data_IF_653401932062
#
_entry.id   IF_653401932062
#
_cell.length_a   1.000
_cell.length_b   1.000
_cell.length_c   1.000
_cell.angle_alpha   90.00
_cell.angle_beta   90.00
_cell.angle_gamma   90.00
#
_symmetry.space_group_name_H-M   'P 1'
#
loop_
_entity.id
_entity.type
_entity.pdbx_description
1 polymer ?
#
# COMPACT_ATOMS: atom_id res chain seq x y z
N UNK A 1 -3.26 -12.18 -1.70
CA UNK A 1 -2.05 -12.70 -2.22
C UNK A 1 -0.52 -11.96 -1.50
N UNK A 2 0.81 -11.88 -1.51
CA UNK A 2 1.26 -11.69 -0.90
C UNK A 2 1.45 -9.57 -0.56
N UNK A 3 0.72 -9.17 -1.15
CA UNK A 3 0.52 -7.70 -1.47
C UNK A 3 -0.70 -6.87 -0.82
N UNK A 4 -1.72 -8.00 -0.01
CA UNK A 4 -2.03 -8.15 0.36
C UNK A 4 -2.63 -7.65 2.14
N UNK A 5 -3.38 -6.31 2.18
CA UNK A 5 -3.53 -5.94 4.04
C UNK A 5 -4.56 -6.90 4.29
N UNK A 6 -3.49 -6.81 5.86
CA UNK A 6 -4.32 -7.90 7.14
C UNK A 6 -4.64 -7.10 8.34
N UNK A 7 -5.30 -7.28 8.92
CA UNK A 7 -5.81 -7.06 9.93
C UNK A 7 -6.11 -8.12 10.62
N UNK A 8 -4.90 -8.29 12.25
CA UNK A 8 -4.68 -9.33 12.85
C UNK A 8 -4.53 -8.34 14.11
N UNK A 9 -5.11 -9.68 15.37
CA UNK A 9 -4.95 -9.82 16.65
C UNK A 9 -3.28 -10.68 16.53
N UNK A 10 -2.35 -10.16 17.47
CA UNK A 10 -1.39 -10.87 17.90
C UNK A 10 -0.73 -11.13 18.98
N UNK A 11 0.13 -12.17 19.60
CA UNK A 11 1.16 -11.99 20.61
C UNK A 11 2.56 -12.84 20.19
N UNK A 12 3.59 -12.23 20.44
CA UNK A 12 4.68 -12.41 19.75
C UNK A 12 5.49 -13.08 21.02
N UNK A 13 6.52 -14.23 21.28
CA UNK A 13 7.25 -15.00 22.50
C UNK A 13 8.80 -14.82 21.70
N UNK A 14 9.51 -14.98 22.36
CA UNK A 14 10.93 -16.07 21.94
C UNK A 14 10.29 -17.62 21.85
N UNK A 15 11.52 -18.43 21.73
CA UNK A 15 11.14 -19.66 21.53
C UNK A 15 11.09 -19.89 23.39
N UNK A 16 12.19 -19.28 24.01
CA UNK A 16 11.64 -19.65 25.62
C UNK A 16 10.43 -18.96 26.67
N UNK A 17 9.83 -18.15 26.10
CA UNK A 17 8.31 -17.72 25.51
C UNK A 17 8.19 -16.35 27.07
N UNK A 18 9.71 -15.58 26.51
CA UNK A 18 9.43 -14.05 26.74
C UNK A 18 8.47 -13.56 25.83
N UNK A 19 7.83 -12.46 26.38
CA UNK A 19 6.86 -12.01 25.39
C UNK A 19 7.58 -10.60 25.16
N UNK A 20 7.77 -10.26 23.67
CA UNK A 20 8.03 -9.18 23.69
C UNK A 20 7.00 -8.60 22.67
N UNK A 21 5.76 -8.24 21.77
CA UNK A 21 4.97 -7.64 21.61
C UNK A 21 3.30 -8.30 21.64
N UNK A 22 2.74 -7.30 21.52
CA UNK A 22 1.20 -7.82 21.93
C UNK A 22 -0.16 -6.46 21.04
N UNK A 23 -0.99 -6.83 20.26
CA UNK A 23 -1.68 -6.17 20.06
C UNK A 23 -2.62 -6.51 21.47
N UNK A 24 -2.98 -7.48 21.81
CA UNK A 24 -4.03 -7.35 23.18
C UNK A 24 -3.65 -6.26 23.92
N UNK A 25 -1.99 -6.32 24.79
CA UNK A 25 -1.98 -5.35 25.28
C UNK A 25 -2.04 -3.73 24.87
N UNK A 26 -2.41 -3.36 23.03
CA UNK A 26 -2.84 -2.20 22.56
C UNK A 26 -3.94 -2.18 22.70
N UNK A 27 -5.00 -3.18 22.83
CA UNK A 27 -6.53 -3.08 23.04
C UNK A 27 -7.03 -2.93 21.22
N UNK A 28 -6.06 -3.08 20.06
CA UNK A 28 -6.95 -2.91 19.08
C UNK A 28 -5.73 -3.74 17.88
N UNK A 29 -6.52 -4.58 17.28
CA UNK A 29 -5.84 -5.47 15.96
C UNK A 29 -4.78 -4.72 15.22
N UNK A 30 -4.04 -5.13 14.89
CA UNK A 30 -2.47 -4.48 14.01
C UNK A 30 -2.86 -4.57 12.68
N UNK A 31 -2.26 -4.09 11.69
CA UNK A 31 -2.95 -3.67 9.83
C UNK A 31 -1.03 -3.95 9.34
N UNK A 32 -1.20 -4.91 8.54
CA UNK A 32 0.32 -5.43 8.42
C UNK A 32 0.16 -5.91 6.82
N UNK A 33 1.31 -5.03 5.72
CA UNK A 33 1.17 -5.87 4.41
C UNK A 33 2.17 -6.57 4.19
N UNK A 34 1.55 -7.99 3.45
CA UNK A 34 2.12 -9.47 4.03
C UNK A 34 3.76 -9.43 3.36
N UNK A 35 3.95 -8.17 2.85
CA UNK A 35 5.18 -8.11 1.72
C UNK A 35 6.47 -6.75 2.85
N UNK A 36 5.30 -6.45 3.96
CA UNK A 36 6.32 -5.71 4.99
C UNK A 36 6.62 -6.37 6.31
N UNK A 37 6.45 -7.28 6.19
CA UNK A 37 6.45 -8.27 7.93
C UNK A 37 7.25 -9.42 7.73
N UNK A 38 8.21 -10.06 8.10
CA UNK A 38 8.86 -11.53 8.78
C UNK A 38 8.61 -12.09 8.07
N UNK A 39 9.51 -12.55 6.83
CA UNK A 39 8.96 -14.00 5.93
C UNK A 39 8.50 -15.36 6.46
N UNK A 40 8.49 -15.24 7.59
CA UNK A 40 7.25 -16.39 8.18
C UNK A 40 6.38 -15.69 8.59
N UNK A 41 5.95 -14.81 8.89
CA UNK A 41 4.65 -14.09 8.79
C UNK A 41 4.05 -14.16 7.22
N UNK A 42 4.86 -13.47 6.28
CA UNK A 42 4.80 -13.55 4.80
C UNK A 42 3.77 -15.12 4.43
N UNK A 43 4.60 -15.74 4.78
CA UNK A 43 4.35 -17.27 4.58
C UNK A 43 3.18 -17.60 5.22
N UNK A 44 3.19 -17.83 6.62
CA UNK A 44 2.29 -18.24 7.29
C UNK A 44 0.71 -17.88 7.30
N UNK A 45 0.61 -16.42 7.47
CA UNK A 45 -0.78 -15.79 7.00
C UNK A 45 -1.48 -16.00 5.97
N UNK A 46 -0.30 -16.46 4.79
CA UNK A 46 -1.05 -17.26 3.32
C UNK A 46 -1.95 -18.33 3.60
N UNK A 47 -1.45 -19.02 4.69
CA UNK A 47 -2.18 -20.25 4.55
C UNK A 47 -3.87 -19.99 5.71
N UNK A 48 -3.73 -19.48 6.68
CA UNK A 48 -5.40 -18.43 7.48
C UNK A 48 -6.40 -18.45 6.36
N UNK A 49 -7.42 -18.73 6.96
CA UNK A 49 -8.76 -17.72 6.17
C UNK A 49 -9.25 -16.78 7.54
N UNK A 50 -9.99 -15.63 7.23
CA UNK A 50 -10.25 -14.75 7.79
C UNK A 50 -11.49 -15.61 9.51
N UNK A 51 -10.67 -15.27 10.53
CA UNK A 51 -11.41 -15.68 12.33
C UNK A 51 -10.49 -16.99 12.26
N UNK A 52 -9.41 -17.25 11.44
CA UNK A 52 -8.59 -18.76 11.75
C UNK A 52 -7.48 -17.71 13.19
N UNK A 53 -7.26 -18.76 14.32
CA UNK A 53 -6.00 -18.41 15.47
C UNK A 53 -5.27 -19.95 14.93
N UNK A 54 -3.94 -19.57 14.96
CA UNK A 54 -2.85 -19.95 14.46
C UNK A 54 -1.97 -20.01 15.07
N UNK A 55 -0.81 -20.58 16.09
CA UNK A 55 0.20 -21.00 16.64
C UNK A 55 1.72 -21.01 15.70
N UNK A 56 2.01 -19.74 15.08
CA UNK A 56 3.13 -20.32 14.26
C UNK A 56 4.79 -20.02 15.04
N UNK A 57 5.30 -21.24 15.03
CA UNK A 57 7.00 -21.92 15.19
C UNK A 57 7.05 -20.71 13.97
N UNK A 58 8.41 -19.63 13.98
CA UNK A 58 9.24 -18.85 13.22
C UNK A 58 10.81 -19.48 13.62
N UNK A 59 11.63 -19.67 12.55
CA UNK A 59 12.99 -20.60 13.14
C UNK A 59 13.58 -18.79 12.17
N UNK A 60 14.45 -18.60 12.95
CA UNK A 60 15.10 -17.29 12.92
C UNK A 60 15.65 -17.19 11.55
N UNK A 61 15.73 -18.16 10.72
CA UNK A 61 15.92 -17.90 8.98
C UNK A 61 14.67 -17.03 8.84
N UNK A 62 13.83 -17.26 9.15
CA UNK A 62 12.36 -16.64 8.32
C UNK A 62 12.31 -15.17 9.74
N UNK A 63 12.61 -14.91 10.12
CA UNK A 63 12.69 -13.48 11.37
C UNK A 63 13.70 -13.12 11.45
N UNK A 64 14.22 -12.55 12.28
CA UNK A 64 15.25 -11.59 12.30
C UNK A 64 17.01 -11.55 11.64
N UNK A 65 17.11 -13.13 11.66
CA UNK A 65 18.68 -13.73 11.36
C UNK A 65 19.74 -13.23 12.94
N UNK A 66 21.15 -13.01 12.29
CA UNK A 66 21.76 -12.56 13.45
C UNK A 66 22.02 -11.40 13.69
N UNK A 67 20.22 -10.44 13.58
CA UNK A 67 20.48 -9.69 14.36
C UNK A 67 19.44 -9.35 15.33
N UNK A 68 19.93 -8.38 16.32
CA UNK A 68 19.47 -8.21 17.51
C UNK A 68 17.65 -7.29 17.39
N UNK A 69 16.69 -7.35 17.80
CA UNK A 69 15.11 -6.52 17.71
C UNK A 69 14.82 -6.14 19.05
N UNK A 70 15.01 -4.97 19.23
CA UNK A 70 14.27 -4.19 20.56
C UNK A 70 15.10 -4.95 21.52
N UNK A 71 14.47 -4.76 23.03
CA UNK A 71 15.30 -5.60 24.45
C UNK A 71 15.21 -6.97 24.59
N UNK A 72 14.14 -7.25 23.58
CA UNK A 72 13.79 -8.91 23.99
C UNK A 72 14.46 -9.68 22.79
N UNK A 73 14.12 -9.52 22.28
CA UNK A 73 14.58 -10.44 20.60
C UNK A 73 16.53 -10.44 20.45
N UNK A 74 17.05 -11.54 20.38
CA UNK A 74 18.52 -11.52 20.10
C UNK A 74 18.79 -12.25 18.70
N UNK A 75 19.97 -11.86 18.07
CA UNK A 75 20.55 -12.59 17.44
C UNK A 75 20.28 -14.15 17.28
N UNK A 76 20.16 -15.09 16.64
CA UNK A 76 19.79 -16.35 16.98
C UNK A 76 18.41 -16.77 17.15
N UNK A 77 17.75 -15.67 17.81
CA UNK A 77 15.96 -16.40 18.03
C UNK A 77 15.49 -16.94 17.12
N UNK A 78 14.51 -17.86 17.74
CA UNK A 78 13.73 -18.75 16.87
C UNK A 78 12.26 -18.06 17.58
N UNK A 79 11.17 -17.59 17.36
CA UNK A 79 10.28 -17.14 17.41
C UNK A 79 8.93 -17.79 17.50
N UNK A 80 7.92 -17.28 18.61
CA UNK A 80 6.76 -17.84 18.55
C UNK A 80 5.54 -17.20 18.34
N UNK A 81 4.89 -16.78 17.55
CA UNK A 81 3.16 -16.11 17.60
C UNK A 81 1.93 -16.93 17.59
N UNK A 82 1.12 -16.42 18.92
CA UNK A 82 -0.19 -16.65 18.23
C UNK A 82 -1.00 -15.14 17.38
N UNK A 83 -1.29 -15.93 16.58
CA UNK A 83 -2.11 -15.01 15.32
C UNK A 83 -3.21 -15.24 15.16
N UNK A 84 -4.47 -14.51 15.55
CA UNK A 84 -5.59 -14.37 15.13
C UNK A 84 -5.68 -13.35 13.75
N UNK A 85 -6.18 -13.95 12.74
CA UNK A 85 -6.79 -13.34 11.17
C UNK A 85 -7.66 -12.79 11.39
N UNK A 86 -8.00 -11.82 11.56
CA UNK A 86 -9.73 -10.75 11.83
C UNK A 86 -9.76 -10.64 10.53
N UNK A 87 -9.14 -10.12 9.63
CA UNK A 87 -9.88 -9.54 8.12
C UNK A 87 -8.27 -9.56 6.80
N UNK A 88 -8.91 -10.22 6.09
CA UNK A 88 -7.99 -10.19 4.67
C UNK A 88 -8.38 -9.01 4.16
N UNK A 89 -7.85 -7.89 3.78
CA UNK A 89 -7.92 -6.57 3.69
C UNK A 89 -8.53 -6.64 2.02
N UNK A 90 -9.10 -6.66 1.16
CA UNK A 90 -9.54 -6.48 -0.02
C UNK A 90 -8.82 -5.14 -0.31
N UNK A 91 -8.03 -5.47 -1.64
CA UNK A 91 -7.46 -3.99 -1.73
C UNK A 91 -8.29 -3.21 -2.66
N UNK A 92 -9.12 -1.95 -1.52
CA UNK A 92 -9.98 -1.40 -1.80
C UNK A 92 -9.49 -0.38 -2.88
N UNK A 93 -9.35 -1.01 -4.36
CA UNK A 93 -9.20 -0.32 -5.82
C UNK A 93 -10.33 0.92 -6.05
N UNK A 94 -10.40 1.79 -6.37
CA UNK A 94 -10.95 2.20 -7.04
C UNK A 94 -11.64 2.29 -8.09
N UNK A 95 -10.56 1.35 -9.01
CA UNK A 95 -10.94 1.08 -10.19
C UNK A 95 -9.90 -0.10 -10.66
N UNK A 96 -10.49 -1.12 -10.07
CA UNK A 96 -9.74 -3.02 -10.29
C UNK A 96 -10.29 -2.99 -12.05
N UNK A 97 -11.45 -2.79 -12.69
CA UNK A 97 -11.54 -2.95 -14.37
C UNK A 97 -10.40 -1.68 -15.19
N UNK A 98 -9.77 -1.00 -14.44
CA UNK A 98 -9.11 -0.14 -15.15
C UNK A 98 -7.63 -0.84 -15.28
N UNK A 99 -7.20 -0.94 -13.60
CA UNK A 99 -5.74 -1.77 -13.90
C UNK A 99 -5.57 -2.91 -14.40
N UNK A 100 -7.09 -3.80 -14.48
CA UNK A 100 -7.17 -4.76 -15.25
C UNK A 100 -6.80 -4.54 -16.71
N UNK A 101 -6.67 -3.33 -17.28
CA UNK A 101 -7.16 -2.84 -18.33
C UNK A 101 -5.99 -2.21 -19.37
N UNK A 102 -5.45 -1.76 -18.48
CA UNK A 102 -4.34 -0.81 -18.76
C UNK A 102 -2.89 -1.06 -18.13
N UNK A 103 -2.86 -2.48 -17.28
CA UNK A 103 -1.61 -2.76 -16.78
C UNK A 103 -0.76 -4.69 -17.48
N UNK A 104 0.25 -4.38 -18.24
CA UNK A 104 1.02 -3.58 -17.99
C UNK A 104 0.67 -2.32 -19.08
N UNK A 105 1.57 -0.97 -18.95
CA UNK A 105 0.69 0.20 -19.33
C UNK A 105 1.23 0.37 -21.10
N UNK A 106 0.38 0.43 -21.67
CA UNK A 106 0.34 0.77 -22.81
C UNK A 106 -0.07 2.37 -23.61
N UNK A 107 0.86 2.97 -24.11
CA UNK A 107 1.14 4.28 -24.55
C UNK A 107 0.59 4.51 -25.89
N UNK A 108 0.50 3.18 -26.73
CA UNK A 108 -0.41 3.24 -27.80
C UNK A 108 -1.31 3.26 -28.00
N UNK A 109 -2.63 3.41 -26.96
CA UNK A 109 -3.73 2.91 -26.99
C UNK A 109 -4.09 4.64 -26.96
N UNK A 110 -5.85 4.56 -28.23
CA UNK A 110 -6.08 5.47 -28.62
C UNK A 110 -6.74 6.85 -27.14
N UNK A 111 -7.36 5.97 -26.06
CA UNK A 111 -7.50 6.80 -25.02
C UNK A 111 -6.65 7.44 -24.02
N UNK A 112 -5.22 7.04 -24.00
CA UNK A 112 -3.67 6.95 -23.80
C UNK A 112 -3.53 8.79 -24.40
N UNK A 113 -3.51 9.80 -22.99
CA UNK A 113 -3.22 11.51 -23.42
C UNK A 113 -1.85 11.41 -22.97
N UNK A 114 -1.21 12.35 -23.37
CA UNK A 114 0.07 12.23 -22.92
C UNK A 114 0.99 13.64 -23.41
N UNK A 115 1.25 14.46 -22.02
CA UNK A 115 1.36 15.80 -22.26
C UNK A 115 3.07 16.09 -22.52
N UNK A 116 3.57 17.61 -22.38
CA UNK A 116 5.34 17.85 -23.04
C UNK A 116 5.85 16.84 -21.86
N UNK A 117 5.61 17.32 -20.37
CA UNK A 117 6.75 16.31 -19.94
C UNK A 117 6.84 14.89 -19.56
N UNK A 118 5.85 14.06 -20.30
CA UNK A 118 6.02 12.97 -20.63
C UNK A 118 4.93 11.99 -19.71
N UNK A 119 4.35 13.11 -18.92
CA UNK A 119 2.91 12.48 -18.11
C UNK A 119 2.02 11.79 -19.22
N UNK A 120 1.32 10.87 -18.81
CA UNK A 120 0.43 9.64 -20.11
C UNK A 120 -0.59 9.32 -18.65
N UNK A 121 -1.89 9.53 -19.43
CA UNK A 121 -3.27 9.31 -18.48
C UNK A 121 -4.36 9.04 -19.10
N UNK A 122 -5.12 8.02 -18.58
CA UNK A 122 -6.02 7.54 -19.00
C UNK A 122 -7.04 8.69 -18.12
N UNK A 123 -8.50 9.63 -18.76
CA UNK A 123 -9.58 9.99 -17.82
C UNK A 123 -10.49 8.81 -17.73
N UNK A 124 -10.82 8.47 -16.56
CA UNK A 124 -11.39 7.70 -16.15
C UNK A 124 -13.11 7.92 -16.20
N UNK A 125 -13.21 8.70 -14.94
CA UNK A 125 -14.55 9.56 -14.58
C UNK A 125 -14.11 10.67 -15.09
N UNK A 126 -14.73 11.49 -15.18
CA UNK A 126 -14.76 13.60 -15.44
C UNK A 126 -15.49 13.66 -14.12
N UNK A 127 -15.17 14.72 -13.67
CA UNK A 127 -15.90 15.56 -12.28
C UNK A 127 -16.44 16.76 -12.90
N UNK A 128 -17.24 17.59 -12.35
CA UNK A 128 -18.06 18.34 -12.28
C UNK A 128 -16.61 19.39 -13.35
N UNK A 129 -17.31 19.96 -14.85
CA UNK A 129 -16.59 20.45 -15.28
C UNK A 129 -16.78 22.10 -15.32
N UNK A 130 -17.56 22.27 -14.66
CA UNK A 130 -17.59 23.84 -13.81
C UNK A 130 -16.56 24.07 -12.69
N UNK A 131 -16.27 22.90 -11.90
CA UNK A 131 -14.97 22.75 -10.76
C UNK A 131 -13.94 23.20 -11.12
N UNK A 132 -13.45 23.87 -10.48
CA UNK A 132 -12.18 24.62 -10.25
C UNK A 132 -10.80 23.58 -10.02
N UNK A 133 -9.63 23.35 -11.29
CA UNK A 133 -8.61 23.23 -10.62
C UNK A 133 -7.87 23.86 -9.73
N UNK A 134 -7.27 22.83 -8.77
CA UNK A 134 -6.18 23.36 -7.80
C UNK A 134 -5.31 24.04 -8.10
N UNK A 135 -4.76 25.26 -7.52
CA UNK A 135 -3.76 26.42 -7.53
C UNK A 135 -3.41 26.58 -6.78
N UNK A 136 -1.77 27.07 -6.44
CA UNK A 136 -1.21 27.89 -5.60
C UNK A 136 -1.47 27.16 -4.12
N UNK A 137 -0.78 25.89 -4.53
CA UNK A 137 -0.32 24.81 -3.08
C UNK A 137 -2.08 24.90 -2.61
N UNK A 138 -2.88 25.14 -3.05
CA UNK A 138 -4.56 24.36 -2.75
C UNK A 138 -4.49 23.46 -2.05
N UNK A 139 -4.74 23.35 -0.27
CA UNK A 139 -5.24 21.81 -0.26
C UNK A 139 -5.99 20.75 -0.56
N UNK A 140 -5.93 19.76 -1.24
CA UNK A 140 -6.65 18.98 -2.02
C UNK A 140 -6.86 17.60 -1.09
N UNK A 141 -8.16 17.20 -1.27
CA UNK A 141 -8.14 15.79 -0.94
C UNK A 141 -8.43 14.96 -1.71
N UNK A 142 -7.18 13.57 -1.66
CA UNK A 142 -7.08 12.51 -3.08
C UNK A 142 -7.30 11.50 -2.56
N UNK A 143 -8.36 10.52 -2.69
CA UNK A 143 -7.88 9.42 -2.68
C UNK A 143 -7.16 8.84 -3.70
N UNK A 144 -6.33 7.98 -3.74
CA UNK A 144 -5.23 7.62 -4.58
C UNK A 144 -4.83 5.88 -4.80
N UNK A 145 -4.21 5.22 -5.56
CA UNK A 145 -3.71 4.04 -5.32
C UNK A 145 -2.31 4.44 -5.96
N UNK A 146 -1.04 3.81 -5.43
CA UNK A 146 0.45 3.97 -6.30
C UNK A 146 0.71 2.30 -6.94
N UNK A 147 0.85 2.09 -7.93
CA UNK A 147 1.66 0.63 -8.09
C UNK A 147 2.91 1.51 -8.83
N UNK A 148 4.24 0.33 -8.92
CA UNK A 148 5.26 0.41 -9.59
C UNK A 148 4.79 0.17 -11.51
N UNK A 149 4.97 0.64 -12.41
CA UNK A 149 4.36 0.42 -13.88
C UNK A 149 5.26 -1.02 -14.19
N UNK A 150 6.66 -1.29 -14.00
CA UNK A 150 7.49 -2.19 -14.32
C UNK A 150 6.57 -3.96 -13.40
N UNK A 151 5.83 -4.36 -12.26
CA UNK A 151 5.36 -5.40 -12.13
C UNK A 151 4.49 -5.23 -11.55
N UNK A 152 3.32 -4.21 -11.35
CA UNK A 152 2.32 -3.77 -10.75
C UNK A 152 1.85 -3.81 -9.26
N UNK A 153 3.14 -3.67 -8.71
CA UNK A 153 3.24 -3.76 -6.98
C UNK A 153 2.90 -2.40 -6.24
N UNK A 154 1.89 -2.63 -6.01
CA UNK A 154 1.04 -1.14 -5.33
C UNK A 154 1.99 -0.82 -3.60
N UNK A 155 2.76 0.40 -4.01
CA UNK A 155 3.40 0.96 -2.52
C UNK A 155 2.64 1.47 -1.49
N UNK A 156 1.55 2.17 -2.25
CA UNK A 156 0.77 2.89 -1.08
C UNK A 156 -0.76 3.23 -1.96
N UNK A 157 -1.53 3.56 -1.30
CA UNK A 157 -3.01 3.44 -1.41
C UNK A 157 -3.70 3.88 -0.13
N UNK A 158 -4.53 5.44 -0.18
CA UNK A 158 -5.10 5.91 0.53
C UNK A 158 -6.93 5.29 0.85
N UNK A 159 -7.11 4.47 -0.34
CA UNK A 159 -8.15 3.58 -0.11
C UNK A 159 -8.32 2.35 0.99
N UNK A 160 -7.27 2.03 0.88
CA UNK A 160 -6.86 0.84 1.97
C UNK A 160 -6.75 1.83 3.45
N UNK A 161 -6.52 3.04 3.11
CA UNK A 161 -6.82 4.29 4.43
C UNK A 161 -8.12 4.10 4.73
N UNK A 162 -9.16 4.27 3.94
CA UNK A 162 -10.35 4.57 3.82
C UNK A 162 -10.88 6.05 4.59
N UNK A 163 -9.78 6.70 4.01
CA UNK A 163 -9.73 8.25 3.93
C UNK A 163 -8.79 8.85 2.85
N UNK A 164 -9.38 9.94 2.34
CA UNK A 164 -8.61 10.47 1.31
C UNK A 164 -7.49 11.40 1.95
N UNK A 165 -6.45 11.27 1.43
CA UNK A 165 -5.04 11.90 1.78
C UNK A 165 -5.35 13.61 1.59
N UNK A 166 -4.77 14.25 2.51
CA UNK A 166 -4.84 15.45 2.26
C UNK A 166 -3.23 16.28 1.72
N UNK A 167 -3.10 16.93 0.72
CA UNK A 167 -1.93 17.42 0.08
C UNK A 167 -1.99 18.72 -0.45
N UNK A 168 -0.79 19.49 0.02
CA UNK A 168 -1.01 20.44 -0.84
C UNK A 168 -0.29 20.28 -2.23
N UNK A 169 -1.41 21.17 -3.23
CA UNK A 169 -1.30 20.39 -4.85
C UNK A 169 0.22 20.98 -4.93
N UNK A 170 1.16 21.79 -4.73
CA UNK A 170 1.97 22.15 -4.93
C UNK A 170 3.21 21.69 -4.67
N UNK A 171 3.24 20.66 -3.75
CA UNK A 171 4.27 19.98 -3.19
C UNK A 171 4.49 18.04 -2.96
N UNK A 172 4.11 18.03 -4.14
CA UNK A 172 4.09 16.87 -4.82
C UNK A 172 4.83 16.10 -5.79
N UNK A 173 5.35 15.55 -6.16
CA UNK A 173 6.19 14.82 -7.17
C UNK A 173 5.73 15.57 -8.53
N UNK A 174 6.79 16.28 -9.64
CA UNK A 174 5.84 16.87 -10.49
C UNK A 174 5.05 16.36 -11.70
N UNK A 175 5.05 15.36 -11.97
CA UNK A 175 3.81 14.67 -12.54
C UNK A 175 2.62 14.42 -11.83
N UNK A 176 2.20 14.67 -10.72
CA UNK A 176 1.37 14.79 -9.47
C UNK A 176 1.01 16.13 -9.48
N UNK A 177 1.89 17.04 -9.45
CA UNK A 177 1.30 18.57 -9.40
C UNK A 177 0.14 19.09 -10.82
N UNK A 178 1.45 18.41 -12.09
CA UNK A 178 1.05 18.56 -13.62
C UNK A 178 -0.34 18.26 -13.52
N UNK A 179 -0.60 16.78 -13.20
CA UNK A 179 -1.73 16.12 -12.92
C UNK A 179 -3.30 16.91 -12.41
N UNK A 180 -2.83 17.31 -11.20
CA UNK A 180 -3.74 17.73 -10.42
C UNK A 180 -4.15 19.37 -10.87
N UNK A 181 -2.95 20.24 -11.19
CA UNK A 181 -3.38 21.42 -12.25
C UNK A 181 -4.23 21.06 -13.53
N UNK A 182 -4.32 19.80 -14.03
CA UNK A 182 -5.17 19.52 -15.00
C UNK A 182 -6.77 19.25 -14.19
N UNK A 183 -6.34 18.44 -13.20
CA UNK A 183 -7.89 17.76 -12.76
C UNK A 183 -8.83 18.90 -12.18
N UNK A 184 -9.69 18.21 -11.90
CA UNK A 184 -11.11 18.90 -11.19
C UNK A 184 -11.70 18.06 -10.04
N UNK A 185 -12.80 18.70 -9.23
CA UNK A 185 -13.22 17.63 -8.45
C UNK A 185 -14.02 16.97 -8.75
N UNK A 186 -13.89 15.80 -8.43
CA UNK A 186 -14.11 14.21 -8.89
C UNK A 186 -13.99 13.78 -10.01
N UNK A 187 -12.70 14.12 -10.85
CA UNK A 187 -12.31 13.43 -11.89
C UNK A 187 -11.49 12.31 -11.01
N UNK A 188 -11.37 11.08 -12.00
CA UNK A 188 -10.61 10.34 -11.61
C UNK A 188 -9.53 9.86 -12.93
N UNK A 189 -8.63 9.83 -12.80
CA UNK A 189 -7.66 9.36 -13.59
C UNK A 189 -6.61 8.33 -13.19
N UNK A 190 -6.39 7.29 -14.14
CA UNK A 190 -5.25 6.47 -14.34
C UNK A 190 -4.11 7.27 -14.56
N UNK A 191 -2.84 6.96 -14.19
CA UNK A 191 -1.57 7.68 -14.74
C UNK A 191 -0.58 6.99 -14.98
N UNK A 192 0.60 6.81 -15.85
CA UNK A 192 1.64 6.86 -16.07
C UNK A 192 2.67 7.88 -15.94
N UNK A 193 3.71 8.12 -14.91
CA UNK A 193 4.07 9.03 -14.56
C UNK A 193 5.75 8.45 -14.51
N UNK A 194 6.68 9.05 -15.45
CA UNK A 194 8.18 8.35 -15.54
C UNK A 194 8.85 9.22 -14.55
N UNK A 195 10.05 8.06 -14.54
CA UNK A 195 10.65 8.59 -13.28
C UNK A 195 11.49 9.78 -13.09
N UNK A 196 11.57 10.73 -14.55
CA UNK A 196 12.16 12.25 -14.34
C UNK A 196 11.01 13.27 -13.41
N UNK A 197 9.71 12.83 -13.59
CA UNK A 197 8.62 13.45 -13.23
C UNK A 197 8.09 12.48 -11.95
N UNK A 198 8.45 11.88 -11.68
CA UNK A 198 8.59 10.68 -10.12
C UNK A 198 9.35 11.37 -9.60
N UNK A 199 9.89 9.75 -8.46
CA UNK A 199 10.76 10.16 -7.89
C UNK A 199 12.74 9.86 -8.40
N UNK A 200 12.59 10.20 -9.79
CA UNK A 200 14.33 10.16 -10.00
C UNK A 200 14.61 8.82 -10.51
N UNK A 201 16.30 8.86 -10.57
CA UNK A 201 17.01 7.37 -10.97
C UNK A 201 17.58 7.49 -9.36
#
# INVERSE_FOLDING_TARGET
>A
VPTDMVRVHYEGRTADGEKFDSSYDRGSPSMFRLNQVIPGWTQGLQLMSEGDTYLFYIPNALAYGNSNRGDVIKAGDDLVFQVELVEVMEPKSADAEAWEKYTPWNSDLPEVQKTESGLQYVVLESGDASGASPVNGQMVAVYYEGRLAENGEMFDSAFQRGQPELFPSDRLIPGWVEALAMMKPGDRWLMYIPSDIAYGA
#
